data_IF_950858907864
#
_entry.id   IF_950858907864
#
_cell.length_a   1.000
_cell.length_b   1.000
_cell.length_c   1.000
_cell.angle_alpha   90.00
_cell.angle_beta   90.00
_cell.angle_gamma   90.00
#
_symmetry.space_group_name_H-M   'P 1'
#
loop_
_entity.id
_entity.type
_entity.pdbx_description
1 polymer ?
#
# COMPACT_ATOMS: atom_id res chain seq x y z
N UNK A 1 12.73 19.17 0.02
CA UNK A 1 13.37 17.75 -0.64
C UNK A 1 13.82 17.43 0.57
N UNK A 2 13.75 15.75 1.10
CA UNK A 2 14.33 14.68 2.28
C UNK A 2 15.66 15.35 1.96
N UNK A 3 16.33 15.37 3.17
CA UNK A 3 17.60 15.66 4.02
C UNK A 3 18.30 14.39 3.26
N UNK A 4 18.15 13.31 2.87
CA UNK A 4 19.02 12.15 2.60
C UNK A 4 17.84 11.75 1.24
N UNK A 5 17.70 12.41 -0.51
CA UNK A 5 17.05 11.75 -1.42
C UNK A 5 17.49 10.55 -2.23
N UNK A 6 19.06 9.65 -1.11
CA UNK A 6 18.84 8.71 -1.76
C UNK A 6 18.73 7.32 -1.19
N UNK A 7 19.07 7.64 -0.27
CA UNK A 7 17.72 6.98 0.74
C UNK A 7 16.41 6.48 0.50
N UNK A 8 15.85 7.14 -0.06
CA UNK A 8 14.19 7.18 -0.37
C UNK A 8 14.42 6.52 -1.99
N UNK A 9 15.35 7.06 -2.79
CA UNK A 9 15.44 6.35 -4.14
C UNK A 9 16.90 6.33 -4.61
N UNK A 10 17.04 5.43 -4.26
CA UNK A 10 18.57 4.73 -4.45
C UNK A 10 19.06 4.98 -5.74
N UNK A 11 20.29 5.50 -6.11
CA UNK A 11 20.97 5.61 -7.31
C UNK A 11 21.70 4.45 -8.20
N UNK A 12 22.46 3.22 -7.66
CA UNK A 12 22.21 2.53 -8.31
C UNK A 12 21.12 1.60 -9.76
N UNK A 13 21.78 0.90 -10.40
CA UNK A 13 20.80 0.61 -11.15
C UNK A 13 20.22 -0.59 -10.64
N UNK A 14 19.94 -1.41 -10.19
CA UNK A 14 19.14 -2.56 -9.14
C UNK A 14 18.53 -1.83 -8.41
N UNK A 15 19.31 -1.16 -6.81
CA UNK A 15 17.91 -0.41 -6.49
C UNK A 15 16.52 0.68 -6.53
N UNK A 16 17.39 1.05 -7.97
CA UNK A 16 16.25 2.31 -8.89
C UNK A 16 15.41 1.25 -9.53
N UNK A 17 15.74 0.28 -9.65
CA UNK A 17 14.83 -0.67 -10.71
C UNK A 17 13.92 -1.05 -9.83
N UNK A 18 14.21 -1.59 -8.42
CA UNK A 18 13.39 -1.99 -7.99
C UNK A 18 12.00 -1.14 -7.22
N UNK A 19 12.44 -0.02 -6.95
CA UNK A 19 12.16 1.28 -6.94
C UNK A 19 10.89 1.82 -7.15
N UNK A 20 11.43 1.28 -8.66
CA UNK A 20 10.46 1.66 -10.10
C UNK A 20 9.30 0.68 -10.26
N UNK A 21 9.48 -0.70 -9.89
CA UNK A 21 8.31 -1.71 -10.06
C UNK A 21 7.44 -1.38 -9.39
N UNK A 22 7.81 -1.31 -8.42
CA UNK A 22 6.47 -0.62 -7.16
C UNK A 22 6.05 0.37 -7.12
N UNK A 23 6.37 1.64 -7.90
CA UNK A 23 6.19 2.73 -8.67
C UNK A 23 4.92 2.38 -9.59
N UNK A 24 4.87 2.03 -10.67
CA UNK A 24 4.43 0.61 -11.16
C UNK A 24 3.23 0.57 -10.76
N UNK A 25 3.35 -0.54 -9.80
CA UNK A 25 2.43 -1.10 -9.18
C UNK A 25 1.39 0.13 -8.17
N UNK A 26 1.87 0.77 -8.05
CA UNK A 26 1.10 2.02 -7.09
C UNK A 26 0.36 2.41 -8.21
N UNK A 27 0.68 2.80 -9.42
CA UNK A 27 0.29 3.18 -10.76
C UNK A 27 -0.92 2.37 -11.59
N UNK A 28 -0.81 1.27 -10.81
CA UNK A 28 -2.24 0.36 -11.41
C UNK A 28 -2.44 -0.45 -10.41
N UNK A 29 -1.90 -1.55 -10.29
CA UNK A 29 -2.76 -2.42 -9.62
C UNK A 29 -3.38 -1.63 -8.08
N UNK A 30 -2.39 -0.87 -7.41
CA UNK A 30 -2.96 -0.27 -6.06
C UNK A 30 -3.94 0.84 -6.87
N UNK A 31 -4.29 2.13 -7.71
CA UNK A 31 -4.93 3.12 -8.36
C UNK A 31 -6.26 1.87 -8.63
N UNK A 32 -6.42 0.84 -9.32
CA UNK A 32 -7.26 0.10 -9.70
C UNK A 32 -7.84 -0.96 -8.95
N UNK A 33 -7.42 -1.43 -7.79
CA UNK A 33 -7.50 -2.52 -6.82
C UNK A 33 -8.20 -1.46 -5.23
N UNK A 34 -7.47 -1.29 -4.09
CA UNK A 34 -7.89 -0.66 -2.82
C UNK A 34 -8.00 0.75 -2.95
N UNK A 35 -7.46 1.65 -3.89
CA UNK A 35 -8.18 2.93 -3.80
C UNK A 35 -9.35 3.21 -4.38
N UNK A 36 -9.30 2.11 -5.59
CA UNK A 36 -10.92 2.48 -6.16
C UNK A 36 -12.07 1.66 -5.21
N UNK A 37 -11.99 0.74 -4.98
CA UNK A 37 -12.88 0.06 -3.88
C UNK A 37 -13.00 1.36 -2.66
N UNK A 38 -12.39 1.71 -2.32
CA UNK A 38 -11.71 2.64 -1.28
C UNK A 38 -12.93 3.75 -1.65
N UNK A 39 -12.87 4.66 -3.10
CA UNK A 39 -13.90 5.67 -3.48
C UNK A 39 -15.15 5.19 -3.64
N UNK A 40 -15.74 3.91 -3.82
CA UNK A 40 -16.88 3.43 -4.10
C UNK A 40 -17.40 3.42 -2.64
N UNK A 41 -16.70 3.24 -1.73
CA UNK A 41 -17.14 2.75 -0.84
C UNK A 41 -17.18 4.29 0.45
N UNK A 42 -16.56 5.20 0.24
CA UNK A 42 -16.31 7.10 0.26
C UNK A 42 -17.73 7.70 -0.01
N UNK A 43 -17.63 7.70 -1.27
CA UNK A 43 -18.38 8.49 -1.79
C UNK A 43 -19.73 7.79 -2.18
N UNK A 44 -19.74 6.60 -2.21
CA UNK A 44 -21.53 5.91 -2.60
C UNK A 44 -21.60 6.07 -4.33
N UNK A 45 -19.93 6.06 -4.82
CA UNK A 45 -20.31 5.98 -6.47
C UNK A 45 -21.33 4.82 -6.33
N UNK A 46 -22.51 4.93 -7.59
CA UNK A 46 -22.89 3.78 -8.31
C UNK A 46 -21.82 2.33 -9.10
N UNK A 47 -20.85 2.10 -9.10
CA UNK A 47 -20.09 1.03 -9.37
C UNK A 47 -19.92 -0.06 -8.65
N UNK A 48 -20.21 -1.04 -9.05
CA UNK A 48 -19.70 -2.61 -8.29
C UNK A 48 -18.81 -2.55 -8.30
N UNK A 49 -18.32 -2.47 -6.43
CA UNK A 49 -17.22 -2.78 -6.17
C UNK A 49 -16.23 -4.19 -6.36
N UNK A 50 -17.12 -4.61 -6.70
CA UNK A 50 -16.30 -6.35 -6.74
C UNK A 50 -15.17 -6.77 -7.63
N UNK A 51 -15.08 -6.14 -8.66
CA UNK A 51 -13.85 -6.11 -9.69
C UNK A 51 -12.69 -5.26 -8.91
N UNK A 52 -12.66 -4.45 -8.54
CA UNK A 52 -11.39 -3.75 -6.85
C UNK A 52 -11.21 -4.20 -5.91
N UNK A 53 -12.47 -4.96 -5.43
CA UNK A 53 -11.54 -5.42 -4.35
C UNK A 53 -11.17 -7.02 -4.93
N UNK A 54 -11.91 -7.26 -6.20
CA UNK A 54 -10.88 -8.46 -6.54
C UNK A 54 -9.72 -8.55 -6.80
N UNK A 55 -9.47 -7.39 -7.39
CA UNK A 55 -8.10 -6.79 -8.00
C UNK A 55 -7.18 -6.66 -6.65
N UNK A 56 -7.82 -5.64 -5.33
CA UNK A 56 -7.02 -5.43 -4.40
C UNK A 56 -6.37 -6.56 -3.47
N UNK A 57 -7.42 -7.87 -3.39
CA UNK A 57 -7.02 -9.24 -2.92
C UNK A 57 -6.03 -10.04 -3.75
N UNK A 58 -5.61 -9.71 -5.07
CA UNK A 58 -4.72 -10.30 -6.21
C UNK A 58 -3.18 -9.30 -5.66
N UNK A 59 -3.43 -8.36 -5.45
CA UNK A 59 -2.09 -6.88 -5.37
C UNK A 59 -1.60 -7.33 -4.04
N UNK A 60 -2.68 -7.78 -2.73
CA UNK A 60 -2.01 -8.48 -1.64
C UNK A 60 -1.20 -9.45 -1.74
N UNK A 61 -1.64 -10.55 -2.25
CA UNK A 61 -1.11 -12.02 -2.42
C UNK A 61 -0.06 -11.54 -2.81
N UNK A 62 0.20 -10.96 -4.27
CA UNK A 62 1.85 -10.63 -4.18
C UNK A 62 2.59 -9.87 -3.35
N UNK A 63 2.23 -8.72 -2.37
CA UNK A 63 2.48 -8.07 -1.45
C UNK A 63 2.80 -8.92 -1.01
N UNK A 64 2.14 -9.64 -0.21
CA UNK A 64 2.25 -10.96 0.68
C UNK A 64 3.48 -11.95 0.82
N UNK A 65 3.64 -12.33 -0.31
CA UNK A 65 4.64 -13.01 -1.05
C UNK A 65 6.32 -12.12 -0.59
N UNK A 66 6.08 -10.35 -1.32
CA UNK A 66 7.60 -10.10 -1.15
C UNK A 66 8.08 -9.71 0.37
N UNK A 67 7.09 -9.70 1.03
CA UNK A 67 7.13 -8.94 2.66
C UNK A 67 7.66 -10.56 3.23
N UNK A 68 7.08 -11.29 2.46
CA UNK A 68 7.31 -12.87 3.44
C UNK A 68 9.02 -12.91 3.44
N UNK A 69 9.93 -12.63 2.58
CA UNK A 69 11.17 -12.77 2.39
C UNK A 69 11.91 -11.54 2.61
N UNK A 70 11.50 -10.48 2.84
CA UNK A 70 12.43 -8.91 3.26
C UNK A 70 10.97 -7.74 3.78
N UNK A 71 11.80 -7.00 4.62
CA UNK A 71 11.30 -6.11 5.68
C UNK A 71 10.14 -4.52 5.10
N UNK A 72 10.81 -4.46 3.18
CA UNK A 72 10.09 -3.39 2.62
C UNK A 72 10.22 -3.36 1.64
N UNK A 73 9.26 -2.90 0.42
CA UNK A 73 8.83 -3.44 -0.88
C UNK A 73 10.22 -3.60 -2.00
N UNK A 74 11.04 -2.93 -1.41
CA UNK A 74 12.82 -2.49 -2.45
C UNK A 74 13.49 -2.67 -2.04
N UNK A 75 13.61 -2.94 -0.53
CA UNK A 75 15.43 -2.40 -0.14
C UNK A 75 15.53 -3.13 1.14
N UNK A 76 16.26 -3.48 1.87
CA UNK A 76 16.27 -3.57 3.73
C UNK A 76 15.83 -2.18 4.30
N UNK A 77 15.86 -1.29 4.07
CA UNK A 77 15.23 0.03 4.51
C UNK A 77 14.13 0.68 3.66
N UNK A 78 13.02 1.13 4.41
CA UNK A 78 12.26 2.19 3.86
C UNK A 78 12.51 3.09 2.71
N UNK A 79 11.64 2.85 1.32
CA UNK A 79 11.76 3.73 -0.16
C UNK A 79 10.60 4.03 -0.53
N UNK A 80 11.03 5.12 -1.47
CA UNK A 80 9.20 5.54 -2.10
C UNK A 80 8.58 4.47 -2.59
N UNK A 81 9.29 3.18 -3.00
CA UNK A 81 8.33 1.74 -3.06
C UNK A 81 7.11 2.06 -1.77
N UNK A 82 7.67 1.90 -0.56
CA UNK A 82 6.70 1.83 0.80
C UNK A 82 5.74 3.04 0.82
N UNK A 83 6.17 4.12 0.76
CA UNK A 83 5.37 5.59 0.61
C UNK A 83 4.27 4.91 -0.17
N UNK A 84 4.22 5.00 -1.39
CA UNK A 84 3.92 5.39 -2.68
C UNK A 84 2.36 4.33 -2.56
N UNK A 85 2.78 2.63 -1.78
CA UNK A 85 1.97 1.88 -1.57
C UNK A 85 1.18 1.92 -0.02
N UNK A 86 1.75 2.48 0.90
CA UNK A 86 1.54 2.49 2.51
C UNK A 86 -0.29 2.83 2.11
N UNK A 87 -0.33 4.30 2.09
CA UNK A 87 -2.01 4.46 2.23
C UNK A 87 -2.93 3.61 1.86
N UNK A 88 -3.11 3.62 0.70
CA UNK A 88 -4.35 2.65 -0.10
C UNK A 88 -4.44 1.24 0.62
N UNK A 89 -3.11 0.38 0.75
CA UNK A 89 -2.81 -0.97 1.38
C UNK A 89 -3.72 -0.45 3.10
N UNK A 90 -2.99 0.97 3.54
CA UNK A 90 -3.61 0.96 5.24
C UNK A 90 -5.25 1.12 5.25
N UNK A 91 -5.58 1.87 4.24
CA UNK A 91 -7.13 1.81 4.08
C UNK A 91 -7.88 1.02 3.17
N UNK A 92 -7.24 -0.18 2.79
CA UNK A 92 -7.95 -1.01 2.26
C UNK A 92 -9.45 -1.43 3.07
N UNK A 93 -9.77 -1.54 4.23
CA UNK A 93 -10.14 -2.06 4.90
C UNK A 93 -11.61 -0.48 4.64
N UNK A 94 -11.32 0.54 4.39
CA UNK A 94 -12.93 1.63 3.76
C UNK A 94 -13.16 1.13 3.17
N UNK A 95 -12.47 0.43 2.12
CA UNK A 95 -13.02 -0.21 0.61
C UNK A 95 -13.58 -1.17 0.62
N UNK A 96 -13.67 -2.03 1.90
CA UNK A 96 -14.34 -3.28 2.36
C UNK A 96 -13.86 -4.36 2.11
N UNK A 97 -11.93 -4.12 1.95
CA UNK A 97 -10.96 -5.13 1.33
C UNK A 97 -10.06 -5.62 2.92
N UNK A 98 -10.79 -6.61 3.08
CA UNK A 98 -10.21 -7.42 4.50
C UNK A 98 -8.59 -7.62 4.74
N UNK A 99 -7.42 -7.12 5.58
CA UNK A 99 -6.07 -7.30 5.57
C UNK A 99 -5.97 -8.57 6.56
N UNK A 100 -7.21 -9.29 7.23
CA UNK A 100 -6.41 -10.42 7.92
C UNK A 100 -5.76 -11.57 7.79
N UNK A 101 -5.78 -11.69 6.66
CA UNK A 101 -5.39 -12.97 5.54
C UNK A 101 -4.03 -13.08 5.46
N UNK A 102 -3.65 -11.26 5.46
CA UNK A 102 -2.10 -10.87 5.15
C UNK A 102 -1.04 -10.41 6.20
N UNK A 103 -0.86 -11.35 6.96
CA UNK A 103 0.43 -11.44 7.97
C UNK A 103 1.69 -10.31 7.61
N UNK A 104 2.44 -10.58 7.08
CA UNK A 104 3.17 -10.12 5.87
C UNK A 104 3.47 -8.34 5.65
N UNK A 105 1.99 -8.21 4.90
CA UNK A 105 1.54 -7.16 4.89
C UNK A 105 1.14 -5.87 6.36
N UNK A 106 0.34 -6.58 7.16
CA UNK A 106 0.07 -5.85 8.42
C UNK A 106 1.31 -5.68 9.29
N UNK A 107 2.16 -6.84 9.26
CA UNK A 107 4.04 -6.00 9.75
C UNK A 107 4.30 -4.96 9.48
N UNK A 108 4.26 -4.71 7.95
CA UNK A 108 4.97 -4.29 6.94
C UNK A 108 4.31 -2.43 7.27
N UNK A 109 2.45 -2.68 7.36
CA UNK A 109 2.22 -1.50 7.62
C UNK A 109 2.53 -0.82 9.06
N UNK A 110 2.52 -1.67 10.27
CA UNK A 110 3.08 -1.31 11.44
C UNK A 110 4.49 -0.88 11.56
N UNK A 111 5.51 -1.21 10.77
CA UNK A 111 6.68 -0.89 10.23
C UNK A 111 7.18 0.35 9.91
N UNK A 112 5.93 0.64 8.79
CA UNK A 112 5.92 2.27 8.56
C UNK A 112 5.67 3.58 9.50
N UNK A 113 4.30 2.97 9.97
CA UNK A 113 3.65 3.86 11.05
C UNK A 113 4.82 3.80 12.56
N UNK A 114 6.00 2.96 12.38
CA UNK A 114 6.88 3.69 13.43
C UNK A 114 7.87 4.22 13.05
N UNK A 115 7.87 4.72 11.87
CA UNK A 115 8.87 5.74 11.09
C UNK A 115 8.76 6.66 12.06
N UNK A 116 9.67 7.61 12.21
CA UNK A 116 10.63 8.80 12.90
C UNK A 116 9.56 9.95 11.60
N UNK A 117 8.56 10.57 11.94
CA UNK A 117 7.75 11.82 11.34
C UNK A 117 6.78 11.19 10.95
N UNK A 118 6.12 10.03 10.90
CA UNK A 118 5.29 9.05 10.40
C UNK A 118 3.79 10.39 10.99
N UNK A 119 2.84 10.69 9.81
CA UNK A 119 1.84 11.44 9.77
C UNK A 119 0.70 10.13 9.40
N UNK A 120 -0.32 9.86 10.31
CA UNK A 120 -1.46 9.13 9.55
C UNK A 120 -2.59 9.54 9.00
N UNK A 121 -3.07 9.05 7.79
CA UNK A 121 -4.07 9.68 6.92
C UNK A 121 -5.34 9.62 8.23
N UNK A 122 -6.35 10.32 7.77
CA UNK A 122 -7.41 10.49 9.19
C UNK A 122 -8.24 9.37 8.37
N UNK A 123 -8.48 8.50 9.08
CA UNK A 123 -9.70 7.60 9.04
C UNK A 123 -10.89 8.10 8.41
N UNK A 124 -11.63 7.38 7.65
CA UNK A 124 -12.93 7.96 7.27
C UNK A 124 -13.68 6.06 8.08
N UNK A 125 -14.66 6.55 8.86
CA UNK A 125 -15.62 5.39 9.85
C UNK A 125 -16.52 5.15 8.66
N UNK A 126 -16.21 3.94 7.58
CA UNK A 126 -17.06 3.15 6.58
C UNK A 126 -16.52 2.17 5.81
N UNK A 127 -16.77 0.85 5.45
CA UNK A 127 -17.16 -0.41 5.40
C UNK A 127 -16.40 -1.10 5.96
N UNK A 128 -15.37 -1.71 6.35
CA UNK A 128 -15.03 -2.28 7.25
C UNK A 128 -14.45 -1.56 8.57
N UNK A 129 -14.10 -0.59 8.36
CA UNK A 129 -13.78 0.24 9.27
C UNK A 129 -14.81 0.99 10.35
N UNK A 130 -16.04 1.06 10.06
CA UNK A 130 -17.26 1.66 10.09
C UNK A 130 -17.56 1.79 12.02
N UNK A 131 -16.75 0.40 12.47
CA UNK A 131 -16.92 0.34 14.00
C UNK A 131 -15.96 1.06 14.70
#
# INVERSE_FOLDING_TARGET
YAADPGRWFPRDAVGAARVQRWLSVAAGPLAYGPAAARVVTVFGTPTDPADAIGRSHALLQVMESELQSQAFLAADHPTLADVANYTYVAHAPEGNVSLEAYPAVRAWLARIEALPGFLPLVRTPVGLAAA
#
